data_IF_056755716245
#
_entry.id   IF_056755716245
#
_cell.length_a   1.000
_cell.length_b   1.000
_cell.length_c   1.000
_cell.angle_alpha   90.00
_cell.angle_beta   90.00
_cell.angle_gamma   90.00
#
_symmetry.space_group_name_H-M   'P 1'
#
loop_
_entity.id
_entity.type
_entity.pdbx_description
1 polymer ?
#
# COMPACT_ATOMS: atom_id res chain seq x y z
N UNK A 1 19.05 -5.39 6.73
CA UNK A 1 17.97 -4.83 7.05
C UNK A 1 18.08 -3.42 6.23
N UNK A 2 17.26 -3.48 5.05
CA UNK A 2 17.23 -2.35 4.36
C UNK A 2 15.90 -1.75 3.91
N UNK A 3 15.66 -1.19 3.95
CA UNK A 3 14.43 -0.76 2.99
C UNK A 3 14.19 -1.52 1.54
N UNK A 4 13.30 -1.95 1.60
CA UNK A 4 13.11 -2.86 0.24
C UNK A 4 11.53 -2.09 -0.29
N UNK A 5 11.32 -2.51 -1.84
CA UNK A 5 10.10 -1.78 -2.03
C UNK A 5 8.79 -2.78 -1.85
N UNK A 6 7.89 -2.53 -0.77
CA UNK A 6 6.25 -2.94 -0.50
C UNK A 6 5.69 -3.14 -1.68
N UNK A 7 5.67 -4.22 -3.05
CA UNK A 7 4.82 -4.63 -3.97
C UNK A 7 3.86 -4.46 -3.57
N UNK A 8 3.16 -5.41 -2.62
CA UNK A 8 1.88 -5.79 -2.17
C UNK A 8 1.03 -4.39 -1.82
N UNK A 9 1.69 -3.72 -0.42
CA UNK A 9 0.91 -2.06 -0.86
C UNK A 9 1.00 -1.67 -2.05
N UNK A 10 2.07 -1.48 -2.91
CA UNK A 10 1.89 -0.70 -4.37
C UNK A 10 0.74 -1.38 -5.42
N UNK A 11 0.34 -2.57 -5.39
CA UNK A 11 -0.73 -3.41 -5.56
C UNK A 11 -1.96 -2.92 -4.78
N UNK A 12 -2.08 -2.88 -3.52
CA UNK A 12 -3.32 -2.48 -2.95
C UNK A 12 -3.12 -1.23 -3.13
N UNK A 13 -2.64 -0.12 -3.04
CA UNK A 13 -3.25 1.54 -3.53
C UNK A 13 -3.35 1.70 -4.88
N UNK A 14 -2.57 1.05 -5.63
CA UNK A 14 -2.78 0.94 -7.09
C UNK A 14 -4.76 0.60 -7.55
N UNK A 15 -4.73 -1.03 -7.05
CA UNK A 15 -6.25 -1.58 -7.17
C UNK A 15 -7.09 -0.28 -6.32
N UNK A 16 -6.85 0.30 -5.74
CA UNK A 16 -7.97 0.82 -4.57
C UNK A 16 -8.38 2.02 -5.31
N UNK A 17 -7.64 3.00 -6.04
CA UNK A 17 -7.11 3.69 -7.06
C UNK A 17 -8.12 4.20 -8.44
N UNK A 18 -8.08 2.28 -8.74
CA UNK A 18 -8.95 2.67 -10.02
C UNK A 18 -10.48 2.36 -9.91
N UNK A 19 -10.89 3.44 -11.43
CA UNK A 19 -12.44 3.91 -10.88
C UNK A 19 -13.16 2.80 -11.11
N UNK A 20 -12.81 1.85 -11.89
CA UNK A 20 -14.09 0.45 -11.97
C UNK A 20 -13.80 -0.26 -10.91
N UNK A 21 -13.10 -0.21 -9.90
CA UNK A 21 -12.98 -1.18 -8.93
C UNK A 21 -14.03 -0.74 -7.61
N UNK A 22 -15.06 -0.98 -7.37
CA UNK A 22 -16.29 -0.80 -5.88
C UNK A 22 -15.46 -1.28 -4.63
N UNK A 23 -14.98 -2.32 -4.60
CA UNK A 23 -14.31 -3.05 -3.93
C UNK A 23 -12.94 -3.62 -3.56
N UNK A 24 -12.20 -2.58 -2.58
CA UNK A 24 -10.73 -3.21 -2.01
C UNK A 24 -10.75 -4.25 -1.47
N UNK A 25 -11.56 -4.61 -0.09
CA UNK A 25 -11.24 -4.74 0.77
C UNK A 25 -10.89 -6.51 0.52
N UNK A 26 -11.06 -6.85 -0.05
CA UNK A 26 -10.58 -8.31 -0.56
C UNK A 26 -8.97 -8.36 -0.63
N UNK A 27 -8.10 -7.37 -1.57
CA UNK A 27 -7.25 -7.65 -1.56
C UNK A 27 -6.58 -7.08 -0.88
N UNK A 28 -7.16 -6.54 0.35
CA UNK A 28 -6.39 -5.78 1.72
C UNK A 28 -6.16 -6.93 2.54
N UNK A 29 -7.30 -7.99 2.72
CA UNK A 29 -7.41 -8.67 3.30
C UNK A 29 -6.34 -10.09 3.20
N UNK A 30 -6.16 -10.23 1.41
CA UNK A 30 -5.27 -11.29 1.21
C UNK A 30 -3.74 -11.19 1.20
N UNK A 31 -4.01 -9.50 0.69
CA UNK A 31 -2.24 -9.05 0.68
C UNK A 31 -1.71 -9.03 2.30
N UNK A 32 -2.30 -8.32 3.39
CA UNK A 32 -2.04 -8.40 4.53
C UNK A 32 -2.05 -9.92 5.08
N UNK A 33 -2.57 -10.77 4.63
CA UNK A 33 -2.76 -12.05 5.12
C UNK A 33 -1.52 -12.96 4.64
N UNK A 34 -0.81 -13.01 2.91
CA UNK A 34 0.29 -12.99 2.57
C UNK A 34 1.89 -11.99 3.22
N UNK A 35 1.49 -11.06 3.29
CA UNK A 35 2.78 -10.17 3.73
C UNK A 35 2.70 -10.87 5.56
N UNK A 36 1.88 -11.11 6.13
CA UNK A 36 2.27 -11.88 7.63
C UNK A 36 2.68 -12.98 7.74
N UNK A 37 3.00 -13.54 6.69
CA UNK A 37 2.77 -15.42 6.77
C UNK A 37 4.67 -14.86 6.41
N UNK A 38 5.18 -14.05 5.70
CA UNK A 38 6.37 -14.32 5.97
C UNK A 38 7.52 -13.37 6.66
N UNK A 39 6.85 -12.27 7.18
CA UNK A 39 7.19 -11.82 8.24
C UNK A 39 7.23 -11.87 9.58
N UNK A 40 8.51 -11.64 10.28
CA UNK A 40 8.84 -12.04 12.13
C UNK A 40 7.71 -10.90 13.02
N UNK A 41 6.85 -10.20 12.46
CA UNK A 41 6.04 -9.35 12.98
C UNK A 41 4.97 -10.60 13.37
N UNK A 42 4.36 -9.75 14.49
CA UNK A 42 3.04 -9.91 15.06
C UNK A 42 1.85 -10.52 14.06
N UNK A 43 1.32 -11.36 14.12
CA UNK A 43 0.38 -11.73 13.23
C UNK A 43 -0.61 -10.45 12.64
N UNK A 44 -1.17 -9.88 11.71
CA UNK A 44 -1.88 -8.97 11.56
C UNK A 44 -1.25 -7.73 11.53
N UNK A 45 -0.23 -7.52 11.84
CA UNK A 45 0.37 -5.75 11.58
C UNK A 45 0.45 -5.65 10.32
N UNK A 46 1.03 -6.31 9.14
CA UNK A 46 0.65 -5.67 8.22
C UNK A 46 -1.00 -5.62 7.48
N UNK A 47 -2.09 -6.55 8.06
CA UNK A 47 -3.17 -6.73 7.78
C UNK A 47 -3.68 -5.36 8.20
N UNK A 48 -3.58 -4.81 9.16
CA UNK A 48 -3.84 -3.65 9.90
C UNK A 48 -3.61 -2.32 9.03
N UNK A 49 -2.34 -2.73 9.00
CA UNK A 49 -1.33 -1.11 8.22
C UNK A 49 -1.93 -1.27 6.59
N UNK A 50 -2.46 -2.65 5.92
CA UNK A 50 -3.12 -2.26 4.39
C UNK A 50 -4.41 -1.74 4.51
N UNK A 51 -5.02 -2.46 5.24
CA UNK A 51 -6.46 -1.97 6.20
C UNK A 51 -6.84 -0.22 5.75
N UNK A 52 -5.92 0.23 6.53
CA UNK A 52 -5.60 1.58 6.87
C UNK A 52 -5.23 2.58 5.36
N UNK A 53 -4.33 1.83 4.35
CA UNK A 53 -3.93 2.27 3.41
C UNK A 53 -5.16 2.56 2.38
N UNK A 54 -5.36 1.41 2.58
CA UNK A 54 -6.57 1.37 1.10
C UNK A 54 -8.00 2.07 1.73
N UNK A 55 -8.00 1.90 2.82
CA UNK A 55 -9.11 3.55 3.32
C UNK A 55 -8.68 4.61 2.93
N UNK A 56 -7.10 5.19 3.05
CA UNK A 56 -6.69 6.59 2.67
C UNK A 56 -6.98 6.71 1.09
N UNK A 57 -6.63 5.13 0.59
CA UNK A 57 -6.17 5.42 -0.93
C UNK A 57 -7.87 5.71 -1.83
N UNK A 58 -8.53 5.05 -1.25
CA UNK A 58 -10.50 5.50 -1.33
C UNK A 58 -10.69 6.79 -0.96
N UNK A 59 -10.02 7.21 -0.20
CA UNK A 59 -10.50 8.99 0.55
C UNK A 59 -9.90 9.30 -0.65
N UNK A 60 -8.64 9.35 -1.03
CA UNK A 60 -7.57 10.44 -2.28
C UNK A 60 -8.39 10.16 -3.65
N UNK A 61 -9.23 8.78 -3.84
CA UNK A 61 -9.70 8.76 -5.19
C UNK A 61 -11.23 9.57 -5.29
N UNK A 62 -11.65 9.70 -4.24
CA UNK A 62 -12.60 10.43 -4.04
C UNK A 62 -12.25 12.03 -4.01
N UNK A 63 -11.17 12.57 -3.48
CA UNK A 63 -10.79 13.54 -3.51
C UNK A 63 -10.09 14.78 -4.88
N UNK A 64 -9.29 13.26 -5.06
CA UNK A 64 -8.44 13.94 -6.36
C UNK A 64 -8.36 12.94 -7.73
N UNK A 65 -9.90 12.96 -8.00
CA UNK A 65 -10.29 12.06 -9.14
C UNK A 65 -9.63 13.16 -11.15
N UNK A 66 -9.58 14.04 -10.51
CA UNK A 66 -8.48 14.41 -12.09
C UNK A 66 -7.44 14.33 -11.75
N UNK A 67 -6.96 13.67 -10.97
CA UNK A 67 -5.14 13.81 -11.34
C UNK A 67 -4.60 11.98 -10.06
N UNK A 68 -5.22 11.01 -11.39
CA UNK A 68 -4.97 10.00 -10.44
C UNK A 68 -3.62 9.21 -10.52
N UNK A 69 -2.51 9.92 -10.91
CA UNK A 69 -1.07 9.69 -10.50
C UNK A 69 -0.50 10.18 -9.28
N UNK A 70 -1.26 11.65 -9.46
CA UNK A 70 -1.06 12.32 -8.40
C UNK A 70 -1.37 11.70 -7.01
N UNK A 71 -2.80 11.11 -6.79
CA UNK A 71 -3.23 9.99 -6.10
C UNK A 71 -2.65 9.15 -5.70
N UNK A 72 -2.08 8.29 -6.44
CA UNK A 72 -1.01 7.05 -6.59
C UNK A 72 0.34 7.19 -5.37
N UNK A 73 0.89 8.78 -5.80
CA UNK A 73 2.28 8.99 -5.35
C UNK A 73 1.87 9.46 -3.83
N UNK A 74 0.71 10.17 -3.70
CA UNK A 74 -0.22 10.57 -2.24
C UNK A 74 -0.43 9.31 -1.88
N UNK A 75 -1.02 8.43 -1.77
CA UNK A 75 -1.40 7.10 -1.19
C UNK A 75 -0.16 6.69 -1.12
N UNK A 76 0.69 6.49 -1.87
CA UNK A 76 2.22 5.42 -1.93
C UNK A 76 2.83 5.85 -0.71
N UNK A 77 3.25 7.11 -0.55
CA UNK A 77 3.66 8.38 0.19
C UNK A 77 3.29 7.84 2.09
N UNK A 78 1.80 8.59 2.13
CA UNK A 78 0.98 8.11 3.12
C UNK A 78 1.13 6.64 4.00
N UNK A 79 0.36 5.65 2.84
CA UNK A 79 0.47 4.20 3.27
C UNK A 79 1.86 3.67 3.85
N UNK A 80 3.22 4.08 3.08
CA UNK A 80 4.07 3.35 3.41
C UNK A 80 4.67 3.75 4.86
N UNK A 81 4.56 5.27 4.99
CA UNK A 81 4.54 5.88 6.30
C UNK A 81 3.43 5.11 7.44
N UNK A 82 1.87 4.73 6.94
CA UNK A 82 1.01 4.05 7.73
C UNK A 82 2.21 2.64 8.43
N UNK A 83 2.19 2.27 7.16
CA UNK A 83 2.62 0.65 7.36
C UNK A 83 4.22 0.49 8.04
N UNK A 84 5.17 1.26 7.97
CA UNK A 84 5.83 1.21 8.50
C UNK A 84 5.78 1.81 9.73
N UNK A 85 4.79 2.56 10.61
CA UNK A 85 4.54 3.41 11.50
C UNK A 85 3.78 2.20 12.78
N UNK A 86 3.27 1.66 12.04
CA UNK A 86 2.37 0.26 12.81
C UNK A 86 3.08 -1.17 12.76
N UNK A 87 4.20 -1.13 11.89
CA UNK A 87 5.33 -2.51 12.01
C UNK A 87 6.06 -1.52 13.30
N UNK A 88 6.31 -0.45 13.53
CA UNK A 88 7.67 -0.10 14.73
C UNK A 88 6.64 -0.09 16.09
N UNK A 89 5.14 0.26 15.87
CA UNK A 89 4.53 -0.35 17.13
C UNK A 89 4.15 -1.23 17.72
N UNK A 90 4.03 -2.32 16.42
CA UNK A 90 4.21 -3.62 17.02
C UNK A 90 5.49 -4.42 17.18
N UNK A 91 6.46 -3.80 17.03
CA UNK A 91 7.67 -3.93 17.49
C UNK A 91 8.16 -3.90 18.76
N UNK A 92 7.69 -2.64 18.97
CA UNK A 92 7.91 -2.44 20.43
C UNK A 92 7.45 -2.50 21.55
N UNK A 93 5.97 -3.15 20.89
CA UNK A 93 5.02 -4.56 21.33
C UNK A 93 5.65 -5.79 21.85
N UNK A 94 6.56 -6.14 21.00
CA UNK A 94 7.49 -7.65 21.52
C UNK A 94 9.04 -7.46 21.83
N UNK A 95 9.21 -5.95 22.29
CA UNK A 95 10.16 -5.57 23.23
C UNK A 95 11.36 -5.57 22.08
N UNK A 96 11.25 -5.42 21.25
CA UNK A 96 12.70 -5.04 20.11
C UNK A 96 12.56 -3.67 19.57
N UNK A 97 13.07 -3.11 20.22
CA UNK A 97 13.38 -1.61 20.36
C UNK A 97 14.52 -1.14 19.67
N UNK A 98 14.03 -0.54 18.22
CA UNK A 98 14.64 -0.14 17.13
C UNK A 98 14.71 1.40 17.32
N UNK A 99 16.19 2.47 17.72
CA UNK A 99 15.83 3.55 17.80
C UNK A 99 14.92 4.27 16.69
N UNK A 100 14.11 5.28 16.99
CA UNK A 100 13.50 5.70 15.90
C UNK A 100 13.96 6.46 14.68
N UNK A 101 15.51 6.88 15.04
CA UNK A 101 16.23 7.61 13.88
C UNK A 101 16.94 6.62 12.74
N UNK A 102 17.17 5.52 13.64
CA UNK A 102 17.72 4.22 12.90
C UNK A 102 16.40 3.91 11.95
N UNK A 103 15.57 3.47 12.51
CA UNK A 103 14.15 3.33 11.54
C UNK A 103 14.05 4.32 10.23
N UNK A 104 13.73 5.22 10.73
CA UNK A 104 13.69 6.17 10.03
C UNK A 104 15.02 6.52 8.67
N UNK A 105 15.98 6.56 9.00
CA UNK A 105 17.27 6.31 8.26
C UNK A 105 17.25 4.85 7.15
N UNK A 106 17.52 3.91 7.62
CA UNK A 106 17.37 2.66 7.26
C UNK A 106 16.40 1.99 6.71
N UNK A 107 15.31 1.88 6.96
CA UNK A 107 13.96 1.76 6.57
C UNK A 107 12.94 2.56 5.96
N UNK A 108 12.60 3.27 6.56
CA UNK A 108 11.12 4.12 6.11
C UNK A 108 12.02 5.06 4.79
N UNK A 109 12.98 5.64 4.64
CA UNK A 109 13.21 6.80 3.50
C UNK A 109 13.97 5.82 2.17
N UNK A 110 15.01 4.68 2.54
CA UNK A 110 14.75 4.08 1.37
C UNK A 110 13.98 2.95 0.87
N UNK A 111 12.92 2.40 1.59
CA UNK A 111 11.63 1.95 1.20
C UNK A 111 10.77 2.71 0.35
N UNK A 112 10.52 4.13 1.19
CA UNK A 112 9.62 4.83 0.89
C UNK A 112 9.78 5.77 -0.62
N UNK A 113 11.85 6.13 -1.01
CA UNK A 113 11.57 6.32 -2.49
C UNK A 113 11.97 4.87 -3.30
N UNK A 114 11.79 3.85 -2.94
CA UNK A 114 11.83 2.44 -4.14
C UNK A 114 10.47 2.71 -3.88
N UNK A 115 9.52 2.78 -3.25
CA UNK A 115 7.92 2.69 -3.13
C UNK A 115 7.45 3.48 -4.23
N UNK A 116 7.79 4.94 -4.04
CA UNK A 116 7.02 6.36 -5.21
C UNK A 116 7.64 6.16 -6.70
N UNK A 117 9.07 4.95 -6.49
CA UNK A 117 9.96 5.23 -7.67
C UNK A 117 8.61 4.24 -8.70
N UNK A 118 8.44 2.81 -7.66
CA UNK A 118 7.44 2.08 -8.79
C UNK A 118 6.15 1.90 -8.48
N UNK A 119 5.54 3.59 -7.75
CA UNK A 119 4.24 3.70 -7.73
C UNK A 119 3.69 3.48 -9.27
N UNK A 120 4.16 4.11 -10.18
CA UNK A 120 3.88 4.93 -11.38
C UNK A 120 3.61 3.69 -12.32
N UNK A 121 4.51 2.96 -12.30
CA UNK A 121 4.60 1.54 -12.85
C UNK A 121 3.32 0.40 -12.70
N UNK A 122 3.56 0.13 -11.28
CA UNK A 122 2.68 -0.63 -10.94
C UNK A 122 1.23 0.24 -10.67
N UNK A 123 0.67 1.19 -10.67
CA UNK A 123 -0.17 1.57 -11.04
C UNK A 123 -0.99 1.72 -13.18
N UNK A 124 0.32 1.12 -13.52
CA UNK A 124 -0.41 1.66 -15.36
C UNK A 124 -0.82 0.26 -15.20
N UNK A 125 -0.13 -0.58 -14.75
CA UNK A 125 0.12 -2.37 -14.84
C UNK A 125 -1.78 -2.65 -14.72
N UNK A 126 -1.71 -2.13 -13.33
CA UNK A 126 -2.89 -2.42 -12.32
C UNK A 126 -3.81 -1.63 -12.61
N UNK A 127 -3.94 -0.44 -13.59
CA UNK A 127 -5.11 -0.45 -14.61
C UNK A 127 -5.53 -0.61 -15.60
N UNK A 128 -4.42 -1.83 -16.40
CA UNK A 128 -4.57 -2.41 -17.56
C UNK A 128 -4.94 -4.10 -17.01
N UNK A 129 -5.17 -4.53 -16.11
CA UNK A 129 -5.51 -5.55 -15.37
C UNK A 129 -6.82 -4.79 -14.76
N UNK A 130 -6.95 -4.05 -14.56
CA UNK A 130 -8.77 -3.61 -13.80
C UNK A 130 -9.54 -3.49 -15.36
N UNK A 131 -8.99 -2.72 -16.26
CA UNK A 131 -9.77 -2.88 -17.54
C UNK A 131 -10.26 -4.29 -18.17
N UNK A 132 -9.23 -5.00 -17.94
CA UNK A 132 -9.47 -6.42 -19.19
C UNK A 132 -10.75 -7.32 -17.61
N UNK A 133 -10.32 -6.94 -16.63
CA UNK A 133 -11.46 -7.58 -15.37
C UNK A 133 -12.79 -7.05 -15.21
N UNK A 134 -13.12 -5.73 -15.36
CA UNK A 134 -13.71 -5.02 -15.30
C UNK A 134 -14.13 -4.18 -16.80
N UNK A 135 -14.35 -5.15 -18.10
CA UNK A 135 -15.04 -4.32 -19.59
C UNK A 135 -16.35 -3.73 -19.24
N UNK A 136 -15.78 -2.72 -20.44
CA UNK A 136 -17.13 -2.19 -20.23
C UNK A 136 -18.27 -2.81 -21.05
N UNK A 137 -19.09 -2.87 -20.11
CA UNK A 137 -20.70 -3.43 -20.83
C UNK A 137 -20.74 -2.68 -22.02
N UNK A 138 -20.72 -2.76 -23.13
CA UNK A 138 -20.86 -1.93 -24.80
C UNK A 138 -22.57 -1.92 -24.64
N UNK A 139 -23.20 -0.97 -24.26
CA UNK A 139 -24.50 -0.49 -24.32
C UNK A 139 -24.80 -0.85 -26.33
N UNK A 140 -25.66 -2.27 -25.97
CA UNK A 140 -26.06 -2.77 -27.32
C UNK A 140 -27.53 -2.21 -27.40
#
# INVERSE_FOLDING_TARGET
MNGTADLILLFIIAWALQDRVESTWQWSFIGGVFASLYTALPFGTYLVGYFLTASVARLLKRRVWKAPFLAMLAATFIGTVIVHSVSLIARLSTGVNIPVLTALNVILLPGLLLNLLLAIPVFSIMRDMATWLYPEELEA
#
